data_IF_002772254092
#
_entry.id   IF_002772254092
#
_cell.length_a   1.000
_cell.length_b   1.000
_cell.length_c   1.000
_cell.angle_alpha   90.00
_cell.angle_beta   90.00
_cell.angle_gamma   90.00
#
_symmetry.space_group_name_H-M   'P 1'
#
loop_
_entity.id
_entity.type
_entity.pdbx_description
1 polymer ?
#
# COMPACT_ATOMS: atom_id res chain seq x y z
N UNK A 1 -46.65 13.77 -33.31
CA UNK A 1 -46.35 13.23 -34.23
C UNK A 1 -45.74 12.07 -33.70
N UNK A 2 -45.25 10.96 -34.34
CA UNK A 2 -44.92 9.60 -33.95
C UNK A 2 -43.40 9.78 -33.51
N UNK A 3 -42.97 9.62 -32.96
CA UNK A 3 -41.58 9.45 -32.83
C UNK A 3 -41.27 8.30 -33.57
N UNK A 4 -39.93 8.26 -34.76
CA UNK A 4 -39.75 7.71 -35.74
C UNK A 4 -38.48 7.28 -34.78
N UNK A 5 -38.78 5.61 -34.27
CA UNK A 5 -37.71 4.95 -33.32
C UNK A 5 -36.69 4.77 -34.64
N UNK A 6 -35.72 5.08 -34.57
CA UNK A 6 -34.29 4.90 -36.14
C UNK A 6 -34.47 3.33 -36.04
N UNK A 7 -33.89 2.64 -36.97
CA UNK A 7 -33.54 1.52 -37.00
C UNK A 7 -32.39 1.47 -35.95
N UNK A 8 -31.86 0.64 -35.94
CA UNK A 8 -30.86 0.00 -34.82
C UNK A 8 -29.50 0.42 -36.04
N UNK A 9 -28.70 1.08 -36.08
CA UNK A 9 -27.45 1.20 -36.66
C UNK A 9 -26.51 0.24 -36.41
N UNK A 10 -26.20 -0.74 -37.41
CA UNK A 10 -25.02 -1.58 -37.50
C UNK A 10 -23.74 -1.22 -37.05
N UNK A 11 -23.41 0.01 -37.12
CA UNK A 11 -22.40 0.86 -36.50
C UNK A 11 -22.25 1.04 -34.61
N UNK A 12 -21.04 0.61 -34.40
CA UNK A 12 -20.87 1.11 -33.01
C UNK A 12 -21.23 2.82 -32.31
N UNK A 13 -21.56 2.76 -31.55
CA UNK A 13 -21.70 3.88 -30.76
C UNK A 13 -20.14 4.35 -30.28
N UNK A 14 -19.51 4.75 -31.54
CA UNK A 14 -17.69 5.10 -30.74
C UNK A 14 -18.26 6.54 -30.18
N UNK A 15 -19.17 7.23 -29.50
CA UNK A 15 -18.69 7.85 -28.33
C UNK A 15 -19.38 7.67 -27.03
N UNK A 16 -20.06 6.73 -27.23
CA UNK A 16 -20.40 6.00 -25.73
C UNK A 16 -18.79 5.23 -25.54
N UNK A 17 -18.61 5.01 -26.08
CA UNK A 17 -17.40 3.71 -25.91
C UNK A 17 -15.70 4.24 -25.92
N UNK A 18 -15.86 5.62 -26.43
CA UNK A 18 -14.60 6.24 -26.47
C UNK A 18 -15.33 7.29 -25.27
N UNK A 19 -15.60 7.68 -24.23
CA UNK A 19 -16.14 7.60 -22.89
C UNK A 19 -15.99 6.86 -21.99
N UNK A 20 -15.96 5.11 -22.17
CA UNK A 20 -15.06 4.15 -21.23
C UNK A 20 -13.46 4.23 -20.92
N UNK A 21 -13.48 4.44 -19.20
CA UNK A 21 -12.24 4.48 -19.20
C UNK A 21 -11.20 3.61 -19.57
N UNK A 22 -11.82 1.88 -19.80
CA UNK A 22 -11.19 0.76 -20.21
C UNK A 22 -12.06 0.21 -20.89
N UNK A 23 -11.39 -0.45 -21.99
CA UNK A 23 -12.30 -1.30 -22.51
C UNK A 23 -12.21 -3.04 -22.21
N UNK A 24 -12.65 -4.00 -22.55
CA UNK A 24 -12.00 -5.50 -22.03
C UNK A 24 -11.74 -5.92 -23.86
N UNK A 25 -11.00 -6.68 -23.74
CA UNK A 25 -9.83 -7.09 -24.66
C UNK A 25 -11.07 -7.88 -25.91
N UNK A 26 -11.88 -8.35 -25.51
CA UNK A 26 -12.93 -8.45 -26.53
C UNK A 26 -13.44 -7.07 -27.27
N UNK A 27 -14.02 -6.19 -26.06
CA UNK A 27 -14.42 -4.89 -26.63
C UNK A 27 -13.41 -4.10 -27.60
N UNK A 28 -12.12 -4.18 -27.23
CA UNK A 28 -11.74 -3.32 -28.15
C UNK A 28 -10.94 -3.61 -29.71
N UNK A 29 -11.00 -5.37 -29.61
CA UNK A 29 -11.40 -6.07 -31.00
C UNK A 29 -12.38 -5.69 -31.55
N UNK A 30 -12.85 -6.13 -31.10
CA UNK A 30 -14.53 -5.50 -31.77
C UNK A 30 -14.77 -3.98 -32.47
N UNK A 31 -14.41 -3.09 -31.57
CA UNK A 31 -14.46 -1.71 -31.79
C UNK A 31 -13.53 -1.20 -33.02
N UNK A 32 -11.84 -2.51 -32.97
CA UNK A 32 -11.13 -2.29 -33.82
C UNK A 32 -11.30 -2.64 -35.23
N UNK A 33 -13.01 -3.67 -35.86
CA UNK A 33 -13.39 -3.85 -36.42
C UNK A 33 -14.49 -3.24 -36.96
N UNK A 34 -15.00 -2.35 -36.68
CA UNK A 34 -16.36 -1.29 -36.56
C UNK A 34 -17.87 -2.79 -36.31
N UNK A 35 -17.35 -2.99 -34.99
CA UNK A 35 -18.54 -4.32 -34.93
C UNK A 35 -18.83 -3.48 -33.54
N UNK A 36 -19.68 -3.29 -33.19
CA UNK A 36 -20.51 -3.09 -31.71
C UNK A 36 -20.00 -4.19 -30.93
N UNK A 37 -19.77 -3.84 -29.63
CA UNK A 37 -19.38 -4.85 -28.77
C UNK A 37 -20.59 -5.66 -28.21
N UNK A 38 -21.76 -4.74 -28.27
CA UNK A 38 -23.38 -5.46 -27.70
C UNK A 38 -23.83 -6.59 -29.05
N UNK A 39 -23.19 -6.81 -29.72
CA UNK A 39 -23.60 -7.53 -30.92
C UNK A 39 -22.79 -9.09 -30.44
N UNK A 40 -21.60 -8.92 -30.03
CA UNK A 40 -20.74 -10.52 -29.76
C UNK A 40 -21.60 -10.72 -28.81
N UNK A 41 -22.87 -10.56 -28.05
CA UNK A 41 -23.44 -11.61 -26.77
C UNK A 41 -24.46 -11.69 -27.19
N UNK A 42 -25.10 -11.15 -28.37
CA UNK A 42 -26.73 -11.31 -29.11
C UNK A 42 -25.72 -12.41 -30.04
N UNK A 43 -24.38 -12.71 -30.43
CA UNK A 43 -24.67 -14.36 -31.56
C UNK A 43 -24.90 -13.53 -32.74
N UNK A 44 -25.17 -12.42 -33.00
CA UNK A 44 -25.59 -12.24 -34.28
C UNK A 44 -24.74 -12.07 -35.48
N UNK A 45 -23.61 -12.33 -35.12
CA UNK A 45 -22.53 -12.14 -36.22
C UNK A 45 -22.03 -13.10 -37.60
N UNK A 46 -22.32 -12.72 -38.60
CA UNK A 46 -21.77 -13.51 -40.05
C UNK A 46 -20.76 -14.07 -39.38
N UNK A 47 -20.47 -15.21 -40.18
CA UNK A 47 -19.45 -16.52 -39.85
C UNK A 47 -17.89 -15.62 -40.00
N UNK A 48 -17.86 -14.89 -41.51
CA UNK A 48 -16.61 -14.20 -41.66
C UNK A 48 -16.50 -13.45 -40.62
N UNK A 49 -17.24 -12.46 -40.20
CA UNK A 49 -16.84 -11.79 -38.76
C UNK A 49 -16.54 -11.72 -37.68
N UNK A 50 -17.57 -13.27 -37.31
CA UNK A 50 -16.97 -14.06 -35.85
C UNK A 50 -15.50 -14.04 -35.88
N UNK A 51 -14.96 -15.11 -37.42
CA UNK A 51 -13.49 -15.71 -37.82
C UNK A 51 -12.48 -14.45 -37.63
N UNK A 52 -12.79 -12.98 -38.10
CA UNK A 52 -12.14 -12.02 -38.23
C UNK A 52 -11.85 -11.19 -36.42
N UNK A 53 -12.78 -11.24 -36.07
CA UNK A 53 -12.87 -11.27 -34.13
C UNK A 53 -12.25 -11.83 -33.71
N UNK A 54 -12.33 -13.13 -34.10
CA UNK A 54 -11.39 -14.14 -32.71
C UNK A 54 -10.19 -14.11 -33.25
N UNK A 55 -10.00 -14.02 -34.53
CA UNK A 55 -8.20 -13.50 -34.83
C UNK A 55 -7.59 -12.13 -34.36
N UNK A 56 -8.76 -11.39 -34.28
CA UNK A 56 -8.24 -10.24 -33.59
C UNK A 56 -8.28 -10.25 -32.07
N UNK A 57 -8.77 -10.49 -31.46
CA UNK A 57 -9.15 -10.93 -30.16
C UNK A 57 -7.95 -11.93 -29.62
N UNK A 58 -7.25 -12.81 -30.24
CA UNK A 58 -6.29 -13.78 -30.01
C UNK A 58 -4.90 -13.22 -30.08
N UNK A 59 -4.77 -12.13 -31.12
CA UNK A 59 -3.91 -10.59 -31.49
C UNK A 59 -3.56 -9.73 -30.19
N UNK A 60 -4.31 -9.49 -29.90
CA UNK A 60 -4.65 -8.74 -28.70
C UNK A 60 -3.96 -9.31 -27.41
N UNK A 61 -5.37 -10.13 -27.02
CA UNK A 61 -4.62 -11.03 -26.03
C UNK A 61 -3.43 -11.31 -25.98
N UNK A 62 -2.81 -12.02 -26.98
CA UNK A 62 -1.16 -12.10 -26.68
C UNK A 62 0.01 -11.00 -26.49
N UNK A 63 -0.16 -9.80 -27.28
CA UNK A 63 -0.03 -8.61 -26.67
C UNK A 63 0.10 -8.43 -25.31
N UNK A 64 -1.13 -8.51 -24.63
CA UNK A 64 -1.79 -8.18 -23.21
C UNK A 64 -0.70 -9.30 -22.49
N UNK A 65 -0.29 -10.92 -22.65
CA UNK A 65 0.29 -11.30 -22.03
C UNK A 65 1.67 -11.31 -21.71
N UNK A 66 2.21 -10.37 -22.80
CA UNK A 66 3.37 -10.42 -23.58
C UNK A 66 3.57 -8.83 -22.27
N UNK A 67 3.21 -8.32 -21.44
CA UNK A 67 2.79 -6.94 -20.70
C UNK A 67 2.96 -5.85 -21.76
N UNK A 68 2.65 -5.83 -23.07
CA UNK A 68 2.30 -4.47 -23.91
C UNK A 68 1.47 -4.13 -23.89
N UNK A 69 0.20 -4.81 -23.16
CA UNK A 69 -0.87 -3.54 -23.35
C UNK A 69 -1.50 -4.47 -21.81
N UNK A 70 -2.27 -3.48 -20.52
CA UNK A 70 -2.87 -3.99 -19.83
C UNK A 70 -3.82 -5.00 -20.37
N UNK A 71 -4.63 -5.88 -19.31
CA UNK A 71 -5.53 -6.43 -19.02
C UNK A 71 -6.94 -5.99 -19.69
N UNK A 72 -7.16 -4.55 -19.07
CA UNK A 72 -8.43 -3.58 -19.38
C UNK A 72 -7.74 -2.23 -20.01
N UNK A 73 -7.97 -1.89 -21.30
CA UNK A 73 -7.34 -1.44 -22.16
C UNK A 73 -7.70 0.15 -22.34
N UNK A 74 -7.04 0.89 -22.12
CA UNK A 74 -7.43 2.47 -22.36
C UNK A 74 -7.15 2.76 -23.56
N UNK A 75 -8.72 3.54 -24.20
CA UNK A 75 -8.62 3.76 -25.26
C UNK A 75 -7.63 4.67 -26.44
N UNK A 76 -6.88 5.33 -25.41
CA UNK A 76 -5.85 6.09 -26.21
C UNK A 76 -4.68 5.09 -26.50
N UNK A 77 -4.56 4.19 -25.58
CA UNK A 77 -3.53 3.29 -25.35
C UNK A 77 -3.10 2.21 -26.22
N UNK A 78 -4.99 1.87 -26.61
CA UNK A 78 -5.24 0.69 -27.55
C UNK A 78 -4.70 1.42 -29.00
N UNK A 79 -5.37 2.55 -29.54
CA UNK A 79 -5.21 3.50 -30.80
C UNK A 79 -3.59 3.57 -31.02
N UNK A 80 -2.53 3.56 -29.65
CA UNK A 80 -1.52 3.96 -30.12
C UNK A 80 -0.49 2.77 -30.01
N UNK A 81 -1.51 1.49 -29.58
CA UNK A 81 -0.58 0.10 -29.86
C UNK A 81 -1.28 -0.37 -31.66
N UNK A 82 -2.30 0.04 -31.61
CA UNK A 82 -2.85 -0.30 -33.09
C UNK A 82 -2.33 0.29 -34.64
N UNK A 83 -1.66 1.80 -34.41
CA UNK A 83 -0.89 2.61 -35.23
C UNK A 83 0.59 1.79 -35.06
N UNK A 84 1.57 1.73 -33.75
CA UNK A 84 2.74 1.05 -33.78
C UNK A 84 2.61 -0.91 -34.65
N UNK A 85 1.51 -1.10 -34.58
CA UNK A 85 1.67 -2.96 -34.97
C UNK A 85 1.04 -2.57 -36.48
N UNK A 86 0.45 -1.62 -37.04
CA UNK A 86 0.16 -0.95 -39.12
C UNK A 86 -1.06 -1.99 -38.59
N UNK A 87 -2.02 -2.03 -37.18
CA UNK A 87 -3.76 -2.53 -37.84
C UNK A 87 -4.56 -1.65 -37.87
N UNK A 88 -4.99 -1.83 -39.04
CA UNK A 88 -6.07 -1.09 -39.56
C UNK A 88 -6.96 -0.54 -38.69
N UNK A 89 -7.76 0.39 -38.09
CA UNK A 89 -8.50 0.73 -37.17
C UNK A 89 -9.15 2.59 -38.14
N UNK A 90 -10.81 1.93 -37.99
CA UNK A 90 -11.95 3.15 -38.68
C UNK A 90 -11.47 4.30 -37.65
N UNK A 91 -11.54 5.76 -38.73
CA UNK A 91 -11.33 7.32 -38.41
C UNK A 91 -12.30 7.40 -37.94
N UNK A 92 -13.64 6.85 -37.54
CA UNK A 92 -14.91 7.60 -36.61
C UNK A 92 -14.30 7.17 -35.11
N UNK A 93 -13.78 5.55 -34.95
CA UNK A 93 -12.89 5.68 -33.52
C UNK A 93 -11.98 6.10 -33.32
N UNK A 94 -10.94 6.56 -34.29
CA UNK A 94 -9.79 7.76 -34.11
C UNK A 94 -10.56 8.98 -33.52
N UNK A 95 -11.49 10.08 -34.24
CA UNK A 95 -11.72 10.99 -33.96
C UNK A 95 -12.69 11.07 -32.45
N UNK A 96 -13.54 10.17 -32.16
CA UNK A 96 -14.19 9.91 -31.14
C UNK A 96 -13.24 9.40 -30.03
N UNK A 97 -12.25 8.61 -29.66
CA UNK A 97 -11.43 9.03 -29.10
C UNK A 97 -10.54 10.03 -28.82
N UNK A 98 -10.09 10.75 -29.90
CA UNK A 98 -9.17 11.73 -29.90
C UNK A 98 -10.17 13.26 -28.92
N UNK A 99 -11.70 13.18 -29.35
CA UNK A 99 -12.55 13.85 -28.41
C UNK A 99 -12.75 13.61 -27.14
N UNK A 100 -12.89 12.64 -26.99
CA UNK A 100 -13.10 11.84 -25.30
C UNK A 100 -12.16 11.34 -24.50
N UNK A 101 -11.16 11.12 -24.94
CA UNK A 101 -9.96 10.75 -23.97
C UNK A 101 -9.50 12.34 -23.94
N UNK A 102 -9.52 12.59 -23.00
CA UNK A 102 -9.29 14.29 -22.62
C UNK A 102 -7.74 14.00 -23.06
N UNK A 103 -7.06 15.26 -22.74
CA UNK A 103 -5.08 15.21 -23.18
C UNK A 103 -4.32 14.40 -22.82
N UNK A 104 -4.42 13.55 -24.19
CA UNK A 104 -3.74 12.11 -23.67
C UNK A 104 -2.81 12.80 -23.12
N UNK A 105 -2.91 11.67 -21.42
CA UNK A 105 -1.87 12.11 -20.62
C UNK A 105 -0.54 12.14 -21.17
N UNK A 106 -0.22 13.15 -20.95
CA UNK A 106 1.58 13.42 -21.41
C UNK A 106 2.35 12.33 -20.62
N UNK A 107 2.96 11.12 -21.72
CA UNK A 107 3.08 9.72 -20.98
C UNK A 107 4.74 10.40 -21.10
N UNK A 108 5.34 11.29 -22.25
CA UNK A 108 6.50 11.95 -21.97
C UNK A 108 6.68 12.46 -20.51
N UNK A 109 5.66 13.61 -20.27
CA UNK A 109 5.69 14.22 -18.92
C UNK A 109 5.68 13.30 -17.35
N UNK A 110 4.62 12.37 -17.74
CA UNK A 110 4.69 11.36 -16.61
C UNK A 110 5.77 10.61 -16.73
N UNK A 111 5.94 9.94 -17.72
CA UNK A 111 7.52 9.49 -17.59
C UNK A 111 8.77 10.25 -16.93
N UNK A 112 9.19 11.53 -17.46
CA UNK A 112 9.98 12.43 -16.68
C UNK A 112 9.95 12.45 -15.61
N UNK A 113 8.32 12.48 -14.87
CA UNK A 113 7.84 12.84 -13.42
C UNK A 113 8.36 11.52 -13.13
N UNK A 114 8.38 10.42 -13.32
CA UNK A 114 8.30 8.67 -13.14
C UNK A 114 10.02 8.70 -12.64
N UNK A 115 10.66 9.26 -13.43
CA UNK A 115 12.30 9.08 -13.83
C UNK A 115 12.66 10.33 -12.55
N UNK A 116 12.20 11.02 -12.67
CA UNK A 116 12.55 12.65 -11.51
C UNK A 116 12.43 11.84 -9.89
N UNK A 117 11.46 10.71 -9.96
CA UNK A 117 11.11 10.55 -8.69
C UNK A 117 11.86 9.47 -8.32
N UNK A 118 11.72 8.38 -9.39
CA UNK A 118 13.08 7.15 -9.07
C UNK A 118 14.10 7.62 -8.71
N UNK A 119 15.25 8.74 -9.23
CA UNK A 119 16.54 9.35 -8.82
C UNK A 119 16.43 10.10 -7.77
N UNK A 120 15.56 11.00 -7.13
CA UNK A 120 15.22 10.95 -6.00
C UNK A 120 15.14 10.45 -4.60
N UNK A 121 14.67 9.36 -4.99
CA UNK A 121 14.52 8.17 -4.45
C UNK A 121 15.93 7.37 -3.51
N UNK A 122 16.44 6.82 -4.77
CA UNK A 122 17.66 6.68 -5.24
C UNK A 122 18.62 7.48 -4.51
N UNK A 123 18.40 8.84 -4.35
CA UNK A 123 19.44 9.30 -3.30
C UNK A 123 19.30 9.49 -1.94
N UNK A 124 17.91 9.08 -1.25
CA UNK A 124 17.15 9.03 -0.39
C UNK A 124 17.82 7.48 0.65
N UNK A 125 17.91 6.74 -0.28
CA UNK A 125 18.14 5.16 0.04
C UNK A 125 19.54 5.59 -0.23
N UNK A 126 20.46 6.09 -0.76
CA UNK A 126 22.15 6.17 -0.53
C UNK A 126 22.63 7.05 0.80
N UNK A 127 21.36 8.17 1.14
CA UNK A 127 21.34 8.84 2.32
C UNK A 127 21.40 7.75 3.51
N UNK A 128 19.94 7.38 3.78
CA UNK A 128 19.88 6.48 4.90
C UNK A 128 21.05 5.60 5.20
N UNK A 129 21.47 4.96 4.38
CA UNK A 129 22.45 3.82 4.34
C UNK A 129 23.67 4.33 4.92
N UNK A 130 24.22 5.62 4.84
CA UNK A 130 25.23 6.43 4.83
C UNK A 130 24.62 6.66 6.71
N UNK A 131 22.94 6.79 7.08
CA UNK A 131 23.63 7.24 8.39
C UNK A 131 22.83 6.06 9.19
N UNK A 132 22.76 5.06 8.77
CA UNK A 132 22.88 3.76 8.82
C UNK A 132 23.77 3.01 9.38
N UNK A 133 25.28 3.50 8.74
CA UNK A 133 26.87 3.20 8.80
C UNK A 133 27.22 4.36 10.12
N UNK A 134 26.71 5.71 9.70
CA UNK A 134 27.36 6.67 10.92
C UNK A 134 26.82 5.56 12.33
N UNK A 135 25.53 5.62 12.37
CA UNK A 135 24.80 4.99 13.81
C UNK A 135 25.90 3.79 13.81
N UNK A 136 26.35 2.91 13.13
CA UNK A 136 26.86 1.44 13.51
C UNK A 136 27.85 1.68 13.92
N UNK A 137 28.88 2.70 13.30
CA UNK A 137 29.82 3.44 13.70
C UNK A 137 30.30 4.08 15.01
N UNK A 138 29.21 4.70 15.81
CA UNK A 138 28.50 4.78 17.31
C UNK A 138 28.24 4.22 18.10
N UNK A 139 27.66 3.03 17.84
CA UNK A 139 27.12 1.91 18.68
C UNK A 139 28.01 1.26 19.47
N UNK A 140 29.64 0.95 19.27
CA UNK A 140 30.49 -0.04 19.95
C UNK A 140 31.24 1.19 20.71
N UNK A 141 31.31 2.50 20.69
CA UNK A 141 31.97 3.85 21.49
C UNK A 141 31.03 3.84 22.27
N UNK A 142 29.54 4.29 22.47
CA UNK A 142 29.01 3.95 23.18
C UNK A 142 28.70 2.94 24.46
N UNK A 143 28.28 1.80 23.64
CA UNK A 143 28.52 -0.04 24.20
C UNK A 143 29.72 0.00 24.93
N UNK A 144 30.87 0.17 24.38
CA UNK A 144 31.91 0.48 25.19
C UNK A 144 32.07 1.22 26.50
N UNK A 145 31.76 2.12 26.06
CA UNK A 145 31.23 3.42 27.67
C UNK A 145 30.30 3.16 29.05
N UNK A 146 29.72 2.65 28.28
CA UNK A 146 28.00 2.08 29.03
C UNK A 146 28.24 0.44 30.07
N UNK A 147 29.93 -0.06 30.20
CA UNK A 147 30.22 -0.38 31.13
C UNK A 147 30.19 0.42 32.76
N UNK A 148 28.67 1.28 32.68
CA UNK A 148 28.86 1.40 34.18
C UNK A 148 28.73 0.70 35.35
N UNK A 149 29.51 -0.09 35.95
CA UNK A 149 29.56 -1.08 36.98
C UNK A 149 28.26 -1.17 37.27
N UNK A 150 27.84 -3.25 37.55
CA UNK A 150 26.56 -2.80 37.95
C UNK A 150 26.29 -2.28 39.09
N UNK A 151 24.90 -1.95 39.33
CA UNK A 151 24.48 -1.07 40.49
C UNK A 151 25.06 -1.79 41.75
N UNK A 152 25.29 -0.96 42.61
CA UNK A 152 25.93 -1.61 43.51
C UNK A 152 25.25 -2.22 45.09
N UNK A 153 24.93 -3.12 45.85
CA UNK A 153 24.06 -3.50 46.00
C UNK A 153 23.02 -2.66 47.09
N UNK A 154 23.70 -1.58 47.07
CA UNK A 154 22.64 -0.53 47.97
C UNK A 154 21.94 0.71 46.84
N UNK A 155 23.05 1.16 45.44
CA UNK A 155 22.15 1.72 44.87
C UNK A 155 20.68 0.92 43.81
N UNK A 156 21.20 -0.29 44.02
CA UNK A 156 19.83 -1.13 43.24
C UNK A 156 19.12 -1.37 44.36
N UNK A 157 19.12 -1.06 45.71
CA UNK A 157 18.22 -1.17 46.93
C UNK A 157 17.96 -0.12 47.46
N UNK A 158 18.28 1.26 46.39
CA UNK A 158 17.50 2.49 46.91
C UNK A 158 16.40 2.80 45.05
N UNK A 159 16.76 2.41 44.48
CA UNK A 159 16.28 2.91 43.09
C UNK A 159 14.96 1.60 43.41
N UNK A 160 15.28 0.41 44.29
CA UNK A 160 13.56 -0.41 44.30
C UNK A 160 13.08 0.06 45.46
N UNK A 161 13.67 1.17 46.39
CA UNK A 161 12.74 1.83 47.21
C UNK A 161 12.46 2.53 46.72
N UNK A 162 12.47 3.60 45.86
CA UNK A 162 11.97 4.47 45.60
C UNK A 162 10.96 4.21 44.07
N UNK A 163 10.87 3.10 43.51
CA UNK A 163 10.27 2.45 42.41
C UNK A 163 8.63 2.04 43.48
N UNK A 164 8.61 1.25 44.71
CA UNK A 164 8.22 0.94 45.29
C UNK A 164 7.06 1.95 45.96
N UNK A 165 8.11 3.16 46.55
CA UNK A 165 7.57 4.07 47.05
C UNK A 165 6.66 4.98 46.18
N UNK A 166 6.81 4.79 45.04
CA UNK A 166 6.24 5.98 43.76
C UNK A 166 5.02 4.76 43.79
N UNK A 167 5.05 3.36 43.59
CA UNK A 167 4.03 2.20 43.40
C UNK A 167 3.22 2.61 44.40
N UNK A 168 3.70 3.13 45.61
CA UNK A 168 2.27 3.05 46.58
C UNK A 168 1.71 4.32 46.85
N UNK A 169 2.81 5.36 46.78
CA UNK A 169 1.70 6.79 46.39
C UNK A 169 1.00 6.87 45.14
N UNK A 170 1.17 6.82 44.09
CA UNK A 170 0.60 6.85 42.84
C UNK A 170 -0.49 6.12 42.43
N UNK A 171 -0.08 4.55 42.92
CA UNK A 171 -1.18 3.30 42.37
C UNK A 171 -1.84 2.84 43.23
N UNK A 172 -1.16 2.76 44.72
CA UNK A 172 -2.35 2.61 45.53
C UNK A 172 -1.67 1.21 46.42
N UNK A 173 -0.67 0.91 45.41
CA UNK A 173 -0.23 -0.15 45.90
C UNK A 173 0.16 -0.73 47.48
N UNK A 174 -0.12 -1.97 47.91
CA UNK A 174 0.07 -2.39 49.10
C UNK A 174 0.73 -3.78 48.60
N UNK A 175 1.88 -4.19 49.73
CA UNK A 175 2.88 -5.09 49.94
C UNK A 175 2.00 -6.62 50.20
N UNK A 176 1.53 -5.78 51.64
CA UNK A 176 0.53 -7.18 52.44
C UNK A 176 -0.50 -7.56 51.83
N UNK A 177 -1.00 -6.98 50.37
CA UNK A 177 -1.96 -7.48 49.57
C UNK A 177 -1.78 -8.26 48.59
N UNK A 178 -2.88 -9.46 48.36
CA UNK A 178 -2.71 -10.05 47.16
C UNK A 178 -2.57 -9.57 45.83
N UNK A 179 -2.72 -10.02 44.93
CA UNK A 179 -2.75 -9.28 43.81
C UNK A 179 -3.95 -7.83 43.63
N UNK A 180 -3.29 -7.43 43.47
CA UNK A 180 -4.00 -5.27 43.40
C UNK A 180 -4.25 -5.10 42.12
N UNK A 181 -5.29 -4.15 41.69
CA UNK A 181 -5.54 -3.49 40.31
C UNK A 181 -4.10 -2.78 39.92
N UNK A 182 -3.36 -2.14 40.69
CA UNK A 182 -2.49 -1.51 40.91
C UNK A 182 -1.20 -2.08 40.26
N UNK A 183 -0.96 -3.15 40.16
CA UNK A 183 -0.34 -3.52 38.96
C UNK A 183 -0.27 -3.77 37.48
N UNK A 184 -1.62 -4.08 37.45
CA UNK A 184 -2.14 -3.50 35.75
C UNK A 184 -2.07 -2.26 35.53
N UNK A 185 -2.32 -1.16 36.54
CA UNK A 185 -2.50 0.20 36.16
C UNK A 185 -1.07 0.68 36.11
N UNK A 186 0.43 -0.23 36.35
CA UNK A 186 1.24 0.38 35.96
C UNK A 186 1.65 -0.05 35.08
N UNK A 187 1.57 -1.84 34.65
CA UNK A 187 1.70 -1.56 33.48
C UNK A 187 0.83 -1.17 31.91
N UNK A 188 -0.16 -0.67 32.04
CA UNK A 188 -0.97 0.03 31.77
C UNK A 188 -0.10 1.92 31.17
N UNK A 189 0.27 2.01 32.53
CA UNK A 189 1.16 3.48 32.75
C UNK A 189 2.39 3.47 31.61
N UNK A 190 2.90 2.27 31.84
CA UNK A 190 4.57 2.21 31.11
C UNK A 190 4.29 1.62 29.86
N UNK A 191 3.03 0.90 29.12
CA UNK A 191 3.27 1.44 27.77
C UNK A 191 2.33 1.78 27.23
N UNK A 192 2.07 3.37 28.10
CA UNK A 192 1.60 4.83 26.83
C UNK A 192 3.06 5.46 26.91
N UNK A 193 4.17 4.78 27.88
CA UNK A 193 5.31 5.33 27.09
C UNK A 193 5.80 4.61 26.32
N UNK A 194 5.48 3.33 25.88
CA UNK A 194 6.32 2.60 25.02
C UNK A 194 7.07 1.02 25.80
N UNK A 195 6.72 1.41 26.66
CA UNK A 195 7.71 0.13 27.66
C UNK A 195 7.26 -1.18 27.71
N UNK A 196 7.31 -2.15 27.69
CA UNK A 196 6.16 -3.55 27.84
C UNK A 196 7.33 -3.97 28.65
N UNK A 197 6.27 -4.92 29.44
CA UNK A 197 6.64 -5.37 30.71
C UNK A 197 5.16 -6.24 30.97
N UNK A 198 5.38 -7.41 30.96
CA UNK A 198 4.48 -8.33 31.60
C UNK A 198 3.94 -8.07 33.24
N UNK A 199 2.69 -7.96 33.82
CA UNK A 199 2.47 -8.08 34.91
C UNK A 199 2.69 -8.85 35.65
N UNK A 200 2.78 -10.21 35.46
CA UNK A 200 3.28 -10.81 36.84
C UNK A 200 5.32 -10.21 36.70
N UNK A 201 5.42 -9.45 36.25
CA UNK A 201 7.35 -9.33 35.96
C UNK A 201 7.12 -8.01 36.99
N UNK A 202 6.23 -7.24 36.64
CA UNK A 202 5.89 -5.71 37.57
C UNK A 202 5.72 -6.48 38.98
N UNK A 203 4.69 -7.51 38.97
CA UNK A 203 4.53 -7.73 40.50
C UNK A 203 5.80 -8.89 41.50
N UNK A 204 6.40 -9.25 40.50
CA UNK A 204 7.94 -9.69 41.28
C UNK A 204 8.98 -8.87 42.03
N UNK A 205 8.98 -8.05 40.80
CA UNK A 205 9.82 -7.19 41.27
C UNK A 205 9.37 -5.73 42.02
N UNK A 206 7.81 -5.90 42.17
CA UNK A 206 7.53 -4.94 43.63
C UNK A 206 7.39 -5.91 45.00
N UNK A 207 7.35 -6.92 44.59
CA UNK A 207 7.21 -7.65 45.84
C UNK A 207 8.71 -8.07 46.15
N UNK A 208 9.72 -8.29 45.62
CA UNK A 208 10.93 -8.21 45.86
C UNK A 208 11.32 -7.17 46.65
N UNK A 209 11.25 -5.51 45.85
CA UNK A 209 11.36 -4.55 46.29
C UNK A 209 10.71 -4.24 48.26
N UNK A 210 9.79 -4.58 48.62
CA UNK A 210 9.40 -4.91 49.69
C UNK A 210 9.70 -5.81 50.89
N UNK A 211 10.37 -6.99 50.23
CA UNK A 211 10.93 -7.68 51.48
C UNK A 211 12.13 -7.20 51.80
N UNK A 212 12.81 -6.49 50.63
CA UNK A 212 14.06 -5.64 51.11
C UNK A 212 13.81 -4.43 51.99
N UNK A 213 12.60 -3.97 52.12
CA UNK A 213 12.27 -2.53 53.09
C UNK A 213 11.92 -3.29 54.34
N UNK A 214 10.83 -4.53 54.49
CA UNK A 214 10.86 -4.85 55.62
C UNK A 214 12.13 -4.94 56.78
N UNK A 215 12.87 -5.45 56.02
CA UNK A 215 14.64 -5.88 56.78
C UNK A 215 15.42 -4.59 57.25
N UNK A 216 14.61 -3.24 56.76
CA UNK A 216 15.71 -1.88 57.12
C UNK A 216 15.13 -1.21 58.42
N UNK A 217 13.51 -1.73 58.65
CA UNK A 217 13.25 -1.13 59.90
C UNK A 217 13.16 -1.50 61.22
N UNK A 218 14.12 -1.19 61.95
CA UNK A 218 14.78 -1.89 62.89
C UNK A 218 13.33 -1.27 64.06
N UNK A 219 12.61 -2.93 64.96
CA UNK A 219 12.18 -2.24 65.53
C UNK A 219 12.02 -1.22 66.76
#
# INVERSE_FOLDING_TARGET
MPATLAEPSTLPDYTHWARMARWSIPESAALSLDIDPEAIDTGDLADATRTALTKRVALVMNHARTGRLAHLVEPAGFLSWTASNAIPCSQRLKEAVKQHSGPIADWRHLAETLTTRCEAYEHRVVELESLLRARDEWTPAVAAKSKKPALSPNEARSVKKLILGMAMARYGYRPDGGRTQATRQIVESLAGFGITIDEQTALDWLRCSAGDIEHAIPD
#
